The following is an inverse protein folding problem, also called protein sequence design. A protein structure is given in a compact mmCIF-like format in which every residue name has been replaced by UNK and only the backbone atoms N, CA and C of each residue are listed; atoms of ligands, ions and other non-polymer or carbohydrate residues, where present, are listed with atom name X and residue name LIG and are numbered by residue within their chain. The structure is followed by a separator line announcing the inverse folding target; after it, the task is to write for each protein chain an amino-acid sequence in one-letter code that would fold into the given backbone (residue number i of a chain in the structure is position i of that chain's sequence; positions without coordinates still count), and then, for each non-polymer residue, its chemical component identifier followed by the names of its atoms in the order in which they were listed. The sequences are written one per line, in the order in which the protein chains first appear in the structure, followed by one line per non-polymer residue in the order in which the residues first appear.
data_IF_344535754822
#
_entry.id   IF_344535754822
#
_cell.length_a   1.000
_cell.length_b   1.000
_cell.length_c   1.000
_cell.angle_alpha   90.00
_cell.angle_beta   90.00
_cell.angle_gamma   90.00
#
_symmetry.space_group_name_H-M   'P 1'
#
loop_
_entity.id
_entity.type
_entity.pdbx_description
1 polymer ?
#
# COMPACT_ATOMS: atom_id res chain seq x y z
N UNK A 1 24.16 -53.67 12.24
CA UNK A 1 22.50 -52.67 11.99
C UNK A 1 22.94 -51.80 11.87
N UNK A 2 22.93 -51.12 10.29
CA UNK A 2 22.75 -50.11 9.42
C UNK A 2 21.60 -49.35 9.81
N UNK A 3 22.13 -47.96 9.91
CA UNK A 3 21.04 -46.66 10.22
C UNK A 3 20.30 -46.76 9.29
N UNK A 4 18.64 -47.13 9.16
CA UNK A 4 17.74 -46.65 8.11
C UNK A 4 17.93 -45.21 8.12
N UNK A 5 17.84 -44.20 7.03
CA UNK A 5 18.02 -43.12 6.67
C UNK A 5 16.54 -42.89 5.98
N UNK A 6 16.10 -42.26 6.96
CA UNK A 6 14.47 -41.81 6.56
C UNK A 6 14.42 -41.24 5.85
N UNK A 7 13.42 -41.17 4.63
CA UNK A 7 13.40 -40.17 3.27
C UNK A 7 12.25 -39.72 3.77
N UNK A 8 12.83 -38.06 3.62
CA UNK A 8 12.15 -37.36 3.70
C UNK A 8 11.47 -36.57 2.33
N UNK A 9 10.55 -36.79 1.91
CA UNK A 9 9.93 -36.49 0.74
C UNK A 9 10.18 -35.11 0.57
N UNK A 10 10.90 -34.67 -0.79
CA UNK A 10 11.15 -33.20 -0.70
C UNK A 10 9.78 -32.86 -1.12
N UNK A 11 8.78 -31.48 -0.81
CA UNK A 11 7.86 -30.84 -1.22
C UNK A 11 7.76 -30.48 -2.81
N UNK A 12 7.05 -30.41 -3.84
CA UNK A 12 7.15 -30.10 -5.33
C UNK A 12 7.22 -28.70 -4.45
N UNK A 13 7.84 -27.86 -5.54
CA UNK A 13 8.37 -26.87 -5.57
C UNK A 13 6.91 -25.51 -5.50
N UNK A 14 6.59 -24.87 -5.26
CA UNK A 14 5.53 -23.44 -5.20
C UNK A 14 5.55 -23.18 -5.78
N UNK A 15 4.88 -23.12 -7.18
CA UNK A 15 4.77 -22.19 -7.98
C UNK A 15 4.23 -21.36 -7.77
N UNK A 16 5.28 -20.23 -7.44
CA UNK A 16 4.67 -18.84 -7.28
C UNK A 16 4.70 -17.65 -8.72
N UNK A 17 3.68 -17.24 -8.54
CA UNK A 17 3.18 -16.11 -9.72
C UNK A 17 3.89 -14.76 -9.58
N UNK A 18 4.33 -14.83 -10.78
CA UNK A 18 5.00 -12.92 -10.95
C UNK A 18 4.07 -12.46 -11.63
N UNK A 19 5.09 -10.94 -11.12
CA UNK A 19 3.87 -9.62 -10.95
C UNK A 19 3.64 -9.50 -12.80
N UNK A 20 4.25 -9.80 -13.79
CA UNK A 20 3.93 -9.95 -15.26
C UNK A 20 2.90 -11.18 -15.60
N UNK A 21 2.55 -12.14 -14.60
CA UNK A 21 1.99 -12.62 -14.69
C UNK A 21 0.04 -12.26 -13.95
N UNK A 22 0.94 -11.29 -12.63
CA UNK A 22 -0.51 -10.57 -12.41
C UNK A 22 -1.37 -9.64 -13.38
N UNK A 23 -0.41 -9.23 -14.38
CA UNK A 23 -1.49 -8.37 -15.06
C UNK A 23 -2.24 -8.74 -16.02
N UNK A 24 -1.72 -10.33 -16.36
CA UNK A 24 -3.09 -11.22 -17.23
C UNK A 24 -3.94 -11.83 -16.50
N UNK A 25 -3.97 -11.73 -14.71
CA UNK A 25 -4.98 -12.16 -13.64
C UNK A 25 -6.43 -11.09 -14.28
N UNK A 26 -7.45 -11.83 -14.38
CA UNK A 26 -8.57 -10.70 -14.36
C UNK A 26 -9.64 -11.66 -13.96
N UNK A 27 -9.90 -10.99 -12.48
CA UNK A 27 -10.97 -11.62 -11.31
C UNK A 27 -12.19 -11.07 -11.46
N UNK A 28 -13.13 -11.57 -12.20
CA UNK A 28 -14.43 -10.15 -12.19
C UNK A 28 -14.52 -9.87 -10.53
N UNK A 29 -15.01 -8.13 -10.13
CA UNK A 29 -15.28 -8.08 -9.03
C UNK A 29 -14.56 -7.92 -7.96
N UNK A 30 -13.21 -8.29 -7.94
CA UNK A 30 -12.21 -8.31 -6.93
C UNK A 30 -11.23 -7.54 -7.51
N UNK A 31 -10.07 -6.91 -6.17
CA UNK A 31 -9.02 -6.55 -6.06
C UNK A 31 -7.91 -7.41 -5.76
N UNK A 32 -6.68 -7.20 -6.92
CA UNK A 32 -5.82 -8.55 -6.71
C UNK A 32 -4.20 -7.56 -6.37
N UNK A 33 -3.89 -8.44 -5.40
CA UNK A 33 -1.88 -8.05 -4.87
C UNK A 33 -1.38 -9.55 -5.12
N UNK A 34 -0.49 -9.55 -5.27
CA UNK A 34 1.24 -10.41 -5.16
C UNK A 34 1.78 -10.30 -3.87
N UNK A 35 1.56 -11.74 -3.15
CA UNK A 35 2.71 -11.32 -1.69
C UNK A 35 3.58 -12.27 -1.60
N UNK A 36 4.58 -12.17 -2.04
CA UNK A 36 5.86 -13.47 -1.97
C UNK A 36 5.59 -14.42 -3.22
N UNK A 37 4.66 -13.58 -4.37
CA UNK A 37 4.41 -14.77 -5.57
C UNK A 37 2.89 -15.88 -5.04
N UNK A 38 2.21 -15.31 -3.63
CA UNK A 38 1.05 -15.57 -4.09
C UNK A 38 -0.05 -14.59 -4.08
N UNK A 39 -0.95 -15.41 -4.84
CA UNK A 39 -2.18 -14.36 -5.25
C UNK A 39 -2.96 -14.29 -4.11
N UNK A 40 -3.53 -12.89 -4.01
CA UNK A 40 -4.54 -12.58 -2.60
C UNK A 40 -5.49 -11.87 -3.23
N UNK A 41 -6.62 -12.32 -3.32
CA UNK A 41 -7.84 -11.91 -3.46
C UNK A 41 -8.50 -10.98 -2.46
N UNK A 42 -9.02 -9.70 -2.75
CA UNK A 42 -9.98 -9.17 -1.84
C UNK A 42 -11.26 -8.46 -2.24
N UNK A 43 -11.85 -8.57 -1.77
CA UNK A 43 -13.58 -8.21 -1.64
C UNK A 43 -13.46 -6.48 -2.31
N UNK A 44 -14.41 -5.64 -2.84
CA UNK A 44 -14.50 -4.61 -2.96
C UNK A 44 -14.89 -3.99 -1.92
N UNK A 45 -14.17 -2.97 -1.76
CA UNK A 45 -14.37 -1.94 -0.28
C UNK A 45 -15.55 -1.13 -0.15
N UNK A 46 -16.60 -0.97 0.91
CA UNK A 46 -17.70 -0.66 1.39
C UNK A 46 -17.65 1.38 1.11
N UNK A 47 -19.01 1.96 0.80
CA UNK A 47 -18.83 3.31 0.55
C UNK A 47 -18.32 4.94 1.84
N UNK A 48 -18.28 3.88 2.70
CA UNK A 48 -17.23 4.94 3.92
C UNK A 48 -15.67 5.00 3.57
N UNK A 49 -15.26 3.66 2.99
CA UNK A 49 -14.11 3.64 2.66
C UNK A 49 -13.49 4.27 1.32
N UNK A 50 -14.55 4.54 0.91
CA UNK A 50 -14.27 4.97 -0.94
C UNK A 50 -14.67 6.53 -0.73
N UNK A 51 -15.48 6.88 0.51
CA UNK A 51 -15.73 8.57 0.58
C UNK A 51 -14.51 8.99 1.43
N UNK A 52 -13.87 8.29 2.60
CA UNK A 52 -12.48 8.82 3.20
C UNK A 52 -11.25 8.70 2.24
N UNK A 53 -11.50 7.69 1.29
CA UNK A 53 -9.56 7.41 0.18
C UNK A 53 -10.23 8.63 -0.76
N UNK A 54 -11.38 9.07 -1.56
CA UNK A 54 -11.64 10.16 -2.15
C UNK A 54 -11.23 11.25 -1.47
N UNK A 55 -11.73 11.82 -0.70
CA UNK A 55 -11.67 12.77 0.28
C UNK A 55 -9.84 13.01 0.70
N UNK A 56 -9.74 11.78 0.88
CA UNK A 56 -7.84 12.35 1.33
C UNK A 56 -6.81 12.71 0.11
N UNK A 57 -7.32 12.04 -1.26
CA UNK A 57 -6.71 12.11 -1.98
C UNK A 57 -7.13 13.37 -3.00
N UNK A 58 -7.90 13.79 -2.37
CA UNK A 58 -8.54 15.15 -3.59
C UNK A 58 -8.13 16.47 -2.67
N UNK A 59 -7.76 16.00 -1.19
CA UNK A 59 -6.94 17.26 -0.57
C UNK A 59 -5.05 16.77 -0.56
N UNK A 60 -5.03 16.16 -0.99
CA UNK A 60 -3.44 15.57 -0.69
C UNK A 60 -3.12 16.00 -2.50
N UNK A 61 -3.93 15.58 -3.35
CA UNK A 61 -3.48 15.94 -4.94
C UNK A 61 -3.57 17.71 -5.04
N UNK A 62 -4.63 18.17 -4.30
CA UNK A 62 -4.64 20.04 -4.28
C UNK A 62 -3.23 20.55 -3.94
N UNK A 63 -2.82 19.56 -2.81
CA UNK A 63 -1.54 20.40 -2.53
C UNK A 63 -0.33 19.95 -3.63
N UNK A 64 -0.27 19.10 -4.02
CA UNK A 64 0.63 18.27 -4.71
C UNK A 64 1.12 19.53 -5.91
N UNK A 65 -0.56 19.50 -6.97
CA UNK A 65 -0.33 20.01 -8.00
C UNK A 65 -0.03 21.27 -7.42
N UNK A 66 -0.78 22.12 -6.66
CA UNK A 66 -0.50 23.40 -6.36
C UNK A 66 1.13 24.10 -6.11
N UNK A 67 1.80 23.15 -5.69
CA UNK A 67 2.96 23.34 -5.28
C UNK A 67 4.21 22.34 -5.89
N UNK A 68 3.63 21.33 -7.09
CA UNK A 68 4.22 20.36 -8.45
C UNK A 68 5.12 20.37 -7.83
N UNK A 69 4.57 18.85 -6.29
CA UNK A 69 5.31 18.57 -5.87
C UNK A 69 5.84 16.85 -6.34
N UNK A 70 4.47 16.28 -7.38
CA UNK A 70 4.65 14.88 -7.89
C UNK A 70 3.47 14.57 -8.36
N UNK A 71 3.48 13.58 -8.12
CA UNK A 71 2.18 12.52 -8.26
C UNK A 71 0.71 11.95 -7.77
N UNK A 72 -0.38 11.93 -7.50
CA UNK A 72 -0.96 11.32 -6.58
C UNK A 72 -1.86 10.27 -7.51
N UNK A 73 -1.52 8.86 -7.38
CA UNK A 73 -2.29 7.95 -7.81
C UNK A 73 -3.41 7.34 -6.44
N UNK A 74 -4.43 6.56 -7.11
CA UNK A 74 -5.53 6.02 -7.25
C UNK A 74 -5.55 4.95 -6.64
N UNK A 75 -6.03 4.26 -5.81
CA UNK A 75 -6.58 2.88 -5.66
C UNK A 75 -6.42 1.76 -7.13
N UNK A 76 -6.16 0.56 -6.81
CA UNK A 76 -5.63 -0.24 -8.31
C UNK A 76 -4.56 -0.06 -8.78
N UNK A 77 -3.41 0.97 -8.35
CA UNK A 77 -2.43 1.03 -9.06
C UNK A 77 -1.04 0.15 -8.04
N UNK A 78 -0.78 -0.41 -9.03
CA UNK A 78 -0.20 -1.39 -8.47
C UNK A 78 1.36 -1.28 -8.45
N UNK A 79 2.37 -1.50 -7.14
CA UNK A 79 3.73 -1.21 -7.20
C UNK A 79 4.70 -2.65 -7.22
N UNK A 80 5.50 -3.17 -7.77
CA UNK A 80 6.17 -3.97 -7.43
C UNK A 80 7.48 -3.65 -6.48
N UNK A 81 7.22 -3.96 -5.54
CA UNK A 81 7.50 -4.36 -4.16
C UNK A 81 8.97 -4.62 -4.22
N UNK A 82 9.29 -5.85 -4.25
CA UNK A 82 10.32 -6.86 -4.06
C UNK A 82 10.00 -8.11 -5.85
N UNK A 83 11.26 -9.30 -5.75
CA UNK A 83 11.80 -9.70 -6.94
C UNK A 83 11.39 -10.76 -6.02
N UNK A 84 11.91 -12.09 -6.83
CA UNK A 84 12.17 -13.29 -6.48
C UNK A 84 12.01 -13.65 -4.82
N UNK A 85 10.87 -13.66 -4.21
CA UNK A 85 9.28 -13.91 -4.55
C UNK A 85 9.14 -12.86 -4.99
N UNK A 86 8.35 -12.60 -6.24
CA UNK A 86 7.20 -11.07 -6.45
C UNK A 86 6.15 -10.86 -5.22
N UNK A 87 6.22 -9.35 -5.22
CA UNK A 87 5.34 -8.84 -4.03
C UNK A 87 5.11 -7.39 -4.62
N UNK A 88 3.77 -7.74 -5.20
CA UNK A 88 3.03 -6.20 -5.97
C UNK A 88 2.29 -5.84 -5.04
N UNK A 89 1.96 -4.83 -4.76
CA UNK A 89 0.70 -4.14 -3.78
C UNK A 89 -0.23 -2.75 -4.38
N UNK A 90 -0.78 -2.85 -4.10
CA UNK A 90 -2.09 -1.81 -4.48
C UNK A 90 -2.36 -1.08 -3.24
N UNK A 91 -2.18 0.09 -2.66
CA UNK A 91 -2.51 1.22 -1.93
C UNK A 91 -3.84 1.85 -2.18
N UNK A 92 -4.53 2.42 -1.36
CA UNK A 92 -5.81 3.59 -1.62
C UNK A 92 -5.28 4.81 -2.24
N UNK A 93 -4.03 5.01 -1.35
CA UNK A 93 -3.68 6.31 -2.47
C UNK A 93 -2.27 6.33 -2.27
N UNK A 94 -1.17 6.54 -3.02
CA UNK A 94 -0.16 6.88 -3.67
C UNK A 94 0.65 7.93 -3.72
N UNK A 95 1.58 8.32 -3.54
CA UNK A 95 2.11 9.78 -4.03
C UNK A 95 3.75 9.42 -4.51
N UNK A 96 4.48 9.69 -5.36
CA UNK A 96 5.24 9.80 -5.85
C UNK A 96 5.67 11.41 -5.81
N UNK A 97 7.37 11.49 -5.44
CA UNK A 97 7.81 12.84 -5.40
C UNK A 97 8.19 13.21 -6.75
N UNK A 98 7.95 14.11 -7.15
CA UNK A 98 8.55 14.57 -8.65
C UNK A 98 9.75 14.04 -9.61
N UNK A 99 10.82 14.14 -9.00
CA UNK A 99 12.13 13.21 -9.41
C UNK A 99 11.91 11.81 -9.66
N UNK A 100 10.94 11.05 -9.09
CA UNK A 100 10.65 9.70 -8.81
C UNK A 100 9.66 9.39 -9.68
N UNK A 101 8.74 10.33 -10.16
CA UNK A 101 7.86 9.90 -11.47
C UNK A 101 8.60 9.57 -12.27
N UNK A 102 8.50 8.04 -12.68
CA UNK A 102 8.74 7.59 -14.31
C UNK A 102 8.30 8.67 -15.49
N UNK A 103 9.30 8.71 -16.28
CA UNK A 103 8.88 9.57 -17.55
C UNK A 103 9.71 8.90 -18.67
N UNK A 104 8.66 8.14 -19.83
CA UNK A 104 7.33 7.99 -19.33
C UNK A 104 6.97 6.78 -18.64
N UNK A 105 5.60 7.04 -17.93
CA UNK A 105 4.80 5.76 -17.13
C UNK A 105 4.74 4.86 -18.06
N UNK A 106 5.25 3.61 -16.76
CA UNK A 106 5.38 2.02 -17.35
C UNK A 106 3.57 1.47 -17.73
N UNK A 107 3.35 1.16 -18.15
CA UNK A 107 2.30 0.07 -18.96
C UNK A 107 1.78 -0.97 -17.85
N UNK A 108 2.77 -1.59 -16.83
CA UNK A 108 2.77 -2.62 -16.19
C UNK A 108 2.53 -1.53 -14.77
N UNK A 109 2.85 -2.59 -13.37
CA UNK A 109 3.97 -2.14 -12.01
C UNK A 109 4.69 -2.30 -12.00
N UNK A 110 5.46 -0.56 -11.89
CA UNK A 110 6.56 0.15 -11.62
C UNK A 110 7.33 -1.14 -10.59
N UNK A 111 8.40 -1.23 -10.61
CA UNK A 111 9.52 -1.67 -9.59
C UNK A 111 9.87 -1.09 -8.83
N UNK A 112 9.41 0.02 -7.95
CA UNK A 112 9.35 1.00 -6.89
C UNK A 112 8.35 1.12 -5.90
N UNK A 113 8.63 1.76 -5.12
CA UNK A 113 8.28 1.81 -3.30
C UNK A 113 7.50 3.66 -3.87
N UNK A 114 6.09 3.79 -3.80
CA UNK A 114 6.07 5.34 -2.94
C UNK A 114 6.47 5.90 -2.40
N UNK A 115 6.60 7.21 -1.90
CA UNK A 115 7.03 8.11 -0.77
C UNK A 115 5.81 7.86 0.32
N UNK A 116 4.94 8.42 0.28
CA UNK A 116 3.65 7.88 0.58
C UNK A 116 2.44 7.49 0.06
N UNK A 117 2.25 6.63 1.16
CA UNK A 117 0.79 5.35 0.81
C UNK A 117 0.07 6.10 2.19
N UNK A 118 -1.36 5.27 1.87
CA UNK A 118 -2.54 5.35 2.47
C UNK A 118 -3.03 4.14 2.17
N UNK A 119 -3.39 3.43 3.28
CA UNK A 119 -4.67 2.49 3.61
C UNK A 119 -5.94 3.17 4.20
N UNK A 120 -6.85 3.01 4.17
CA UNK A 120 -8.14 3.07 4.62
C UNK A 120 -8.94 1.88 5.09
N UNK A 121 -8.92 1.56 6.08
CA UNK A 121 -9.64 0.58 6.66
C UNK A 121 -10.78 0.22 6.31
N UNK A 122 -11.37 -0.96 6.00
CA UNK A 122 -12.58 -1.63 5.93
C UNK A 122 -12.92 -2.48 6.82
N UNK A 123 -14.04 -3.07 7.59
CA UNK A 123 -14.53 -3.95 8.21
C UNK A 123 -14.34 -5.38 8.19
N UNK A 124 -13.22 -5.90 6.72
CA UNK A 124 -12.70 -6.64 6.65
C UNK A 124 -11.39 -7.05 6.56
N UNK A 125 -10.69 -5.53 7.71
CA UNK A 125 -9.40 -5.78 7.53
C UNK A 125 -8.52 -6.50 8.84
N UNK A 126 -7.51 -6.87 9.17
CA UNK A 126 -7.40 -7.64 10.08
C UNK A 126 -6.03 -7.17 10.61
N UNK A 127 -6.12 -6.78 11.92
CA UNK A 127 -4.66 -6.03 12.61
C UNK A 127 -3.51 -6.73 12.09
N UNK A 128 -3.35 -7.89 12.07
CA UNK A 128 -1.90 -8.58 11.65
C UNK A 128 -1.67 -8.52 9.78
N UNK A 129 -2.82 -8.53 9.24
CA UNK A 129 -2.57 -7.91 7.44
C UNK A 129 -2.05 -6.99 7.38
N UNK A 130 -3.03 -6.09 8.09
CA UNK A 130 -2.41 -4.34 8.61
C UNK A 130 -1.08 -4.17 8.46
N UNK A 131 -0.74 -4.79 9.54
CA UNK A 131 0.73 -4.42 9.95
C UNK A 131 1.83 -5.11 8.69
N UNK A 132 1.78 -6.31 8.50
CA UNK A 132 2.25 -7.25 6.71
C UNK A 132 2.08 -6.05 5.68
N UNK A 133 1.26 -5.70 5.56
CA UNK A 133 0.95 -4.59 4.08
C UNK A 133 2.28 -3.34 4.68
N UNK A 134 2.09 -2.66 5.85
CA UNK A 134 2.63 -1.34 6.36
C UNK A 134 4.69 -2.26 6.99
N UNK A 135 4.48 -3.13 7.02
CA UNK A 135 6.25 -3.64 6.86
C UNK A 135 6.27 -4.00 5.20
N UNK A 136 5.67 -4.16 4.62
CA UNK A 136 6.12 -4.31 2.99
C UNK A 136 6.39 -3.14 2.28
N UNK A 137 5.53 -2.07 2.64
CA UNK A 137 5.84 -1.20 2.07
C UNK A 137 7.18 -0.02 2.66
N UNK A 138 7.05 -0.44 3.93
CA UNK A 138 8.62 0.58 4.11
C UNK A 138 9.54 -0.27 4.39
N UNK A 139 9.88 -1.51 4.35
CA UNK A 139 10.51 -2.24 3.64
C UNK A 139 11.18 -2.12 2.01
N UNK A 140 10.30 -1.82 1.62
CA UNK A 140 10.61 -1.20 0.17
C UNK A 140 11.16 0.16 0.03
N UNK A 141 11.01 1.32 1.03
CA UNK A 141 11.59 2.22 1.15
C UNK A 141 10.95 3.31 0.84
N UNK A 142 9.42 2.78 1.13
CA UNK A 142 8.44 4.03 1.51
C UNK A 142 8.94 4.85 2.80
N UNK A 143 8.44 6.21 2.93
CA UNK A 143 8.76 6.77 3.94
C UNK A 143 7.96 7.29 4.75
N UNK A 144 7.01 7.33 4.50
CA UNK A 144 5.44 7.64 5.00
C UNK A 144 3.80 6.44 4.73
N UNK A 145 3.55 5.66 5.98
CA UNK A 145 2.59 5.42 5.75
C UNK A 145 1.76 5.53 6.46
N UNK A 146 0.31 6.18 5.74
CA UNK A 146 -0.76 6.03 6.88
C UNK A 146 -2.15 5.44 6.59
N UNK A 147 -2.44 4.56 7.76
CA UNK A 147 -3.57 3.78 8.36
C UNK A 147 -4.53 4.32 8.83
N UNK A 148 -5.67 5.01 7.91
CA UNK A 148 -6.88 5.46 8.46
C UNK A 148 -7.94 4.49 8.71
N UNK A 149 -8.63 4.45 10.02
CA UNK A 149 -9.33 3.42 10.81
C UNK A 149 -10.47 4.37 10.83
N UNK A 150 -11.57 4.77 9.78
CA UNK A 150 -12.71 5.58 9.84
C UNK A 150 -13.61 4.88 10.50
N UNK A 151 -13.85 3.97 10.96
CA UNK A 151 -14.88 3.19 12.91
C UNK A 151 -14.17 3.17 13.93
N UNK A 152 -12.91 3.64 14.09
CA UNK A 152 -12.45 3.97 15.25
C UNK A 152 -12.19 5.37 15.28
N UNK A 153 -12.44 6.13 14.26
CA UNK A 153 -12.00 7.71 14.03
C UNK A 153 -10.34 7.74 14.55
N UNK A 154 -10.01 7.21 14.35
CA UNK A 154 -8.12 7.16 14.31
C UNK A 154 -7.35 7.06 13.50
N UNK A 155 -5.95 7.69 13.08
CA UNK A 155 -5.19 7.53 12.21
C UNK A 155 -3.92 7.03 12.66
N UNK A 156 -2.79 6.27 12.08
CA UNK A 156 -1.65 5.71 12.46
C UNK A 156 -0.65 6.41 11.15
N UNK A 157 0.13 6.87 11.46
CA UNK A 157 1.67 7.42 10.84
C UNK A 157 2.87 6.53 11.14
N UNK A 158 3.31 5.77 10.65
CA UNK A 158 4.05 4.81 10.21
C UNK A 158 5.44 5.62 9.20
N UNK A 159 6.78 5.19 9.81
CA UNK A 159 7.67 6.18 9.09
C UNK A 159 8.86 4.86 8.85
N UNK A 160 9.47 5.26 7.72
CA UNK A 160 10.82 4.38 7.59
C UNK A 160 11.89 4.63 8.96
N UNK A 161 12.03 5.42 9.71
CA UNK A 161 13.12 5.35 10.78
C UNK A 161 12.64 4.56 11.89
N UNK A 162 11.00 3.87 12.08
CA UNK A 162 10.33 2.95 12.76
C UNK A 162 10.15 3.46 13.32
N UNK A 163 9.35 4.58 13.46
CA UNK A 163 8.30 5.10 14.78
C UNK A 163 7.31 5.83 14.18
N UNK A 164 6.07 5.34 15.00
CA UNK A 164 4.56 5.16 14.72
C UNK A 164 4.00 6.54 15.84
N UNK A 165 3.05 7.12 15.07
CA UNK A 165 2.12 7.83 15.64
C UNK A 165 0.52 7.47 15.73
N UNK A 166 -0.21 7.64 16.85
CA UNK A 166 -1.59 7.80 16.82
C UNK A 166 -2.03 9.05 16.53
N UNK A 167 -3.07 9.46 15.50
CA UNK A 167 -3.38 10.44 15.34
C UNK A 167 -5.21 10.51 15.75
N UNK A 168 -5.40 11.14 16.14
CA UNK A 168 -7.20 11.24 17.12
C UNK A 168 -7.73 12.23 15.75
N UNK A 169 -9.23 12.06 16.04
CA UNK A 169 -9.83 12.78 15.06
C UNK A 169 -9.72 14.34 14.92
N UNK A 170 -9.37 14.82 16.29
CA UNK A 170 -9.24 16.11 16.25
C UNK A 170 -7.77 16.60 15.73
N UNK A 171 -6.63 15.84 15.46
CA UNK A 171 -5.59 16.08 15.22
C UNK A 171 -5.57 15.60 13.60
N UNK A 172 -4.00 16.18 13.16
CA UNK A 172 -3.72 16.32 11.68
C UNK A 172 -3.24 15.30 10.97
N UNK A 173 -2.90 15.29 9.86
CA UNK A 173 -2.35 14.29 9.21
C UNK A 173 -1.33 15.32 8.67
N UNK A 174 -0.14 15.12 8.87
CA UNK A 174 0.95 15.57 8.59
C UNK A 174 2.09 15.22 7.38
N UNK A 175 2.08 15.94 5.89
CA UNK A 175 3.05 15.50 5.01
C UNK A 175 4.51 15.25 5.11
N UNK A 176 4.79 15.92 5.98
CA UNK A 176 6.45 16.13 6.69
C UNK A 176 6.90 16.64 5.75
N UNK A 177 7.83 16.32 5.71
CA UNK A 177 9.05 16.92 4.12
C UNK A 177 8.82 15.43 3.17
N UNK A 178 8.45 14.78 3.01
CA UNK A 178 7.05 14.14 2.14
C UNK A 178 6.67 14.69 1.01
N UNK A 179 5.64 15.54 1.90
CA UNK A 179 4.63 16.28 1.00
C UNK A 179 4.37 17.06 1.63
N UNK A 180 5.53 18.52 1.62
CA UNK A 180 5.83 19.66 2.33
C UNK A 180 4.74 20.15 2.54
N UNK A 181 4.03 21.32 3.20
CA UNK A 181 3.01 21.84 3.95
C UNK A 181 1.86 21.02 3.80
N UNK A 182 1.41 20.11 3.20
CA UNK A 182 0.50 19.11 3.64
C UNK A 182 -0.20 18.98 5.03
N UNK A 183 -0.93 19.56 5.40
CA UNK A 183 -1.88 18.86 6.63
C UNK A 183 -3.33 18.99 6.11
N UNK A 184 -4.04 18.20 7.51
CA UNK A 184 -5.18 17.54 7.38
C UNK A 184 -5.99 17.15 8.62
N UNK A 185 -6.90 17.79 9.40
CA UNK A 185 -7.62 17.27 10.02
C UNK A 185 -8.25 16.05 10.01
N UNK A 186 -8.06 15.04 10.47
CA UNK A 186 -8.38 13.48 10.51
C UNK A 186 -10.36 13.77 10.14
N UNK A 187 -10.50 14.67 11.39
CA UNK A 187 -11.87 14.44 11.21
C UNK A 187 -12.97 15.00 9.82
N UNK A 188 -12.03 15.55 9.15
CA UNK A 188 -12.32 16.32 8.00
C UNK A 188 -12.26 15.60 6.86
N UNK A 189 -12.24 14.40 6.88
CA UNK A 189 -12.20 13.45 5.92
C UNK A 189 -12.83 11.85 6.40
N UNK A 190 -13.61 11.67 7.66
CA UNK A 190 -13.99 11.06 8.68
C UNK A 190 -15.49 10.26 8.15
#
# INVERSE_FOLDING_TARGET
MPAEHAYVPSMPPVTTMTADELLRVQIPDKHVELVRGVLVVREPAGLRHGRVAMELARRLGNQVDAHRLGRVYAAETGFTLAREPDTVRAPDIAFLRRERVPDPEPAGFPNLAPDLVVEVLSSNDRPGEVLTKVADWLSAGTSLVWVIDPERHLGRVYRDDGSEQIVAADQSLDGEDVVPGFSCQLEAIL
#
